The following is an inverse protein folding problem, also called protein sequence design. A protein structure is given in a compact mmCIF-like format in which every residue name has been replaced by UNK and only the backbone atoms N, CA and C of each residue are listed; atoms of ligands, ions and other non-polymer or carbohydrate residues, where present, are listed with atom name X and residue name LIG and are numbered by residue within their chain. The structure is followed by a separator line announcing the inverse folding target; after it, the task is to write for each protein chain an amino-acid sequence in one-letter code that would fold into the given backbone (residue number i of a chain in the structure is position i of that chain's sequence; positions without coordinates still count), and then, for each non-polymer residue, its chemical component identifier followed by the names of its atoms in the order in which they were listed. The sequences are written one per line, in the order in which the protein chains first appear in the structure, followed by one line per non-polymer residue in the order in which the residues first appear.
data_IF_859079359257
#
_entry.id   IF_859079359257
#
_cell.length_a   1.000
_cell.length_b   1.000
_cell.length_c   1.000
_cell.angle_alpha   90.00
_cell.angle_beta   90.00
_cell.angle_gamma   90.00
#
_symmetry.space_group_name_H-M   'P 1'
#
loop_
_entity.id
_entity.type
_entity.pdbx_description
1 polymer ?
#
# COMPACT_ATOMS: atom_id res chain seq x y z
N UNK A 1 49.15 -4.36 52.18
CA UNK A 1 48.57 -2.78 51.61
C UNK A 1 48.73 -3.10 50.22
N UNK A 2 49.71 -3.64 49.16
CA UNK A 2 49.60 -3.62 47.95
C UNK A 2 48.75 -4.48 47.12
N UNK A 3 48.56 -5.29 47.47
CA UNK A 3 47.43 -6.37 46.73
C UNK A 3 45.73 -6.10 46.85
N UNK A 4 45.73 -5.13 47.31
CA UNK A 4 44.02 -4.17 47.21
C UNK A 4 44.33 -3.12 45.98
N UNK A 5 45.60 -2.71 45.73
CA UNK A 5 45.78 -2.05 44.41
C UNK A 5 45.48 -2.04 42.69
N UNK A 6 45.87 -3.59 43.30
CA UNK A 6 46.20 -4.44 41.42
C UNK A 6 44.49 -4.97 41.86
N UNK A 7 43.66 -5.47 42.51
CA UNK A 7 42.81 -5.37 41.95
C UNK A 7 41.84 -4.97 41.77
N UNK A 8 42.10 -3.76 42.38
CA UNK A 8 41.06 -2.26 41.68
C UNK A 8 41.63 -2.11 40.16
N UNK A 9 43.01 -1.98 39.53
CA UNK A 9 43.15 -1.74 38.45
C UNK A 9 42.98 -2.85 37.08
N UNK A 10 42.82 -4.07 38.02
CA UNK A 10 41.79 -4.88 36.95
C UNK A 10 40.53 -4.83 36.76
N UNK A 11 39.48 -4.32 37.83
CA UNK A 11 38.52 -4.21 37.76
C UNK A 11 37.81 -2.62 36.88
N UNK A 12 38.81 -2.21 36.97
CA UNK A 12 38.67 -0.87 35.93
C UNK A 12 39.17 -1.04 34.40
N UNK A 13 39.92 -2.00 34.16
CA UNK A 13 39.98 -2.12 32.76
C UNK A 13 39.02 -3.21 32.35
N UNK A 14 38.25 -4.34 32.91
CA UNK A 14 37.22 -4.77 32.51
C UNK A 14 36.08 -3.71 32.27
N UNK A 15 35.78 -2.85 32.86
CA UNK A 15 34.65 -2.15 32.99
C UNK A 15 34.56 -0.87 32.09
N UNK A 16 35.56 -0.70 31.79
CA UNK A 16 36.02 0.24 30.48
C UNK A 16 35.50 -0.88 28.92
N UNK A 17 36.20 -1.81 28.93
CA UNK A 17 35.88 -3.12 28.08
C UNK A 17 34.23 -3.21 28.17
N UNK A 18 33.80 -3.18 28.74
CA UNK A 18 31.93 -3.90 28.90
C UNK A 18 30.98 -2.34 28.87
N UNK A 19 31.54 -1.09 29.00
CA UNK A 19 30.68 0.04 28.79
C UNK A 19 30.24 0.46 27.39
N UNK A 20 31.16 -0.13 26.26
CA UNK A 20 31.23 0.63 24.93
C UNK A 20 30.25 -0.82 23.98
N UNK A 21 30.19 -2.02 24.26
CA UNK A 21 29.30 -3.10 24.59
C UNK A 21 27.65 -3.06 24.78
N UNK A 22 27.61 -2.37 26.19
CA UNK A 22 26.30 -2.32 26.20
C UNK A 22 25.51 -0.68 25.67
N UNK A 23 26.52 0.56 25.36
CA UNK A 23 26.09 1.80 24.35
C UNK A 23 25.66 0.95 23.65
N UNK A 24 26.20 0.39 22.52
CA UNK A 24 26.16 -0.26 21.15
C UNK A 24 24.66 -1.08 21.35
N UNK A 25 24.24 -1.71 22.50
CA UNK A 25 22.92 -2.46 22.61
C UNK A 25 21.86 -0.75 22.49
N UNK A 26 21.98 0.14 22.79
CA UNK A 26 21.56 1.53 23.04
C UNK A 26 21.44 2.22 22.03
N UNK A 27 22.04 2.12 20.75
CA UNK A 27 21.57 2.45 19.48
C UNK A 27 20.38 1.96 19.27
N UNK A 28 18.93 2.26 19.87
CA UNK A 28 17.87 1.87 19.82
C UNK A 28 17.39 2.06 17.84
N UNK A 29 16.68 0.58 17.61
CA UNK A 29 16.06 0.52 15.81
C UNK A 29 14.68 2.38 16.40
N UNK A 30 15.57 3.47 15.86
CA UNK A 30 14.43 4.38 15.46
C UNK A 30 13.50 4.23 15.13
N UNK A 31 12.15 3.91 15.69
CA UNK A 31 10.85 3.47 14.94
C UNK A 31 10.40 4.30 14.41
N UNK A 32 10.14 3.90 12.96
CA UNK A 32 9.51 4.93 11.68
C UNK A 32 8.46 4.66 12.21
N UNK A 33 7.55 6.18 11.90
CA UNK A 33 6.07 6.88 12.46
C UNK A 33 4.84 6.67 11.19
N UNK A 34 6.24 6.27 10.12
CA UNK A 34 5.29 6.64 8.86
C UNK A 34 4.09 5.62 8.75
N UNK A 35 3.12 6.78 8.22
CA UNK A 35 1.55 5.82 8.17
C UNK A 35 0.64 6.28 6.98
N UNK A 36 0.30 5.63 6.47
CA UNK A 36 -1.03 5.99 5.46
C UNK A 36 -2.39 5.77 6.33
N UNK A 37 -3.17 7.02 6.20
CA UNK A 37 -4.56 7.39 6.65
C UNK A 37 -5.65 7.37 5.42
N UNK A 38 -6.75 6.29 5.62
CA UNK A 38 -7.71 6.33 4.60
C UNK A 38 -8.63 6.42 5.15
N UNK A 39 -9.90 7.62 4.67
CA UNK A 39 -10.92 8.05 5.13
C UNK A 39 -11.85 7.84 3.97
N UNK A 40 -13.25 7.10 3.94
CA UNK A 40 -14.00 6.35 3.02
C UNK A 40 -15.22 7.21 2.95
N UNK A 41 -15.66 8.76 2.62
CA UNK A 41 -16.61 9.93 2.53
C UNK A 41 -17.20 9.34 1.08
N UNK A 42 -17.26 8.12 0.36
CA UNK A 42 -18.01 8.16 -0.71
C UNK A 42 -19.26 7.43 -0.20
N UNK A 43 -19.75 7.09 -0.91
CA UNK A 43 -21.31 6.61 -0.65
C UNK A 43 -21.44 5.40 -1.38
N UNK A 44 -20.28 4.80 -1.52
CA UNK A 44 -19.90 2.79 -1.57
C UNK A 44 -18.81 2.42 -1.30
N UNK A 45 -18.62 1.39 -0.71
CA UNK A 45 -17.47 0.54 -0.28
C UNK A 45 -16.10 0.80 -1.24
N UNK A 46 -14.72 0.79 -0.38
CA UNK A 46 -13.57 0.87 -1.04
C UNK A 46 -13.32 0.01 -0.67
N UNK A 47 -12.29 -1.02 -1.68
CA UNK A 47 -10.93 -1.96 -1.59
C UNK A 47 -10.29 -1.33 -2.03
N UNK A 48 -8.95 -0.88 -1.04
CA UNK A 48 -7.68 -0.48 -1.18
C UNK A 48 -6.77 -1.25 -1.11
N UNK A 49 -6.09 -1.55 -2.04
CA UNK A 49 -4.89 -2.51 -2.40
C UNK A 49 -3.62 -1.60 -2.19
N UNK A 50 -2.55 -1.98 -0.84
CA UNK A 50 -1.11 -1.28 -0.52
C UNK A 50 -0.41 -2.51 -0.20
N UNK A 51 1.06 -2.35 -0.35
CA UNK A 51 1.47 -3.64 -0.56
C UNK A 51 0.64 -4.78 -0.28
N UNK A 52 0.13 -5.10 -1.07
CA UNK A 52 -0.36 -6.71 -1.09
C UNK A 52 -1.05 -7.12 -0.45
N UNK A 53 -1.52 -6.05 0.61
CA UNK A 53 -2.78 -6.10 1.67
C UNK A 53 -4.24 -5.46 0.77
N UNK A 54 -4.91 -6.12 1.11
CA UNK A 54 -6.45 -5.49 0.92
C UNK A 54 -6.67 -4.81 2.10
N UNK A 55 -7.21 -3.79 2.38
CA UNK A 55 -8.27 -2.77 3.07
C UNK A 55 -9.43 -2.69 2.57
N UNK A 56 -10.59 -3.25 3.33
CA UNK A 56 -11.65 -2.87 2.94
C UNK A 56 -12.18 -1.33 4.19
N UNK A 57 -12.67 -0.37 3.43
CA UNK A 57 -13.11 0.66 3.72
C UNK A 57 -15.19 0.73 3.56
N UNK A 58 -15.77 0.74 4.54
CA UNK A 58 -17.27 1.04 4.76
C UNK A 58 -17.42 2.23 4.41
N UNK A 59 -18.80 2.32 3.57
CA UNK A 59 -19.24 3.57 2.53
C UNK A 59 -19.75 4.29 4.10
N UNK A 60 -19.19 5.42 3.53
CA UNK A 60 -19.83 6.48 4.69
C UNK A 60 -18.93 7.02 5.43
N UNK A 61 -17.81 6.51 5.66
CA UNK A 61 -17.38 6.95 6.87
C UNK A 61 -16.45 5.82 7.46
N UNK A 62 -16.22 4.78 6.55
CA UNK A 62 -14.94 4.00 6.80
C UNK A 62 -13.61 4.42 7.02
N UNK A 63 -12.83 4.49 8.02
CA UNK A 63 -11.48 4.72 8.20
C UNK A 63 -10.75 3.57 8.58
N UNK A 64 -9.23 3.54 8.41
CA UNK A 64 -8.01 2.86 8.36
C UNK A 64 -6.95 3.56 8.30
N UNK A 65 -6.21 2.83 9.08
CA UNK A 65 -4.65 3.25 9.51
C UNK A 65 -3.29 2.41 9.39
N UNK A 66 -2.49 1.97 8.49
CA UNK A 66 -1.52 1.84 8.02
C UNK A 66 -0.46 2.12 8.53
N UNK A 67 0.42 1.72 9.86
CA UNK A 67 1.53 2.05 10.34
C UNK A 67 2.82 0.76 10.18
N UNK A 68 4.22 1.67 10.63
CA UNK A 68 5.15 0.89 10.52
C UNK A 68 5.51 0.48 9.07
N UNK A 69 5.55 1.83 8.27
CA UNK A 69 5.87 1.57 6.67
C UNK A 69 7.51 2.15 6.76
N UNK A 70 8.19 1.15 5.93
CA UNK A 70 9.45 1.21 5.82
C UNK A 70 9.78 2.61 4.86
N UNK A 71 10.98 3.25 4.54
CA UNK A 71 11.04 4.00 3.78
C UNK A 71 11.53 3.45 2.23
N UNK A 72 10.67 3.88 1.16
CA UNK A 72 10.42 3.52 0.22
C UNK A 72 9.54 4.66 -0.92
N UNK A 73 9.03 3.79 -1.89
CA UNK A 73 8.42 4.06 -2.92
C UNK A 73 6.91 2.52 -2.99
N UNK A 74 6.06 3.02 -2.71
CA UNK A 74 4.49 1.96 -2.51
C UNK A 74 4.16 2.17 -3.67
N UNK A 75 3.59 1.86 -4.53
CA UNK A 75 2.02 1.68 -5.48
C UNK A 75 0.97 1.35 -4.82
N UNK A 76 0.06 1.73 -5.18
CA UNK A 76 -1.31 1.89 -4.29
C UNK A 76 -2.51 1.38 -5.99
N UNK A 77 -2.98 0.97 -5.38
CA UNK A 77 -4.67 0.77 -6.25
C UNK A 77 -5.71 0.91 -5.44
N UNK A 78 -6.67 1.30 -5.83
CA UNK A 78 -8.21 1.41 -5.45
C UNK A 78 -9.44 0.83 -6.15
N UNK A 79 -10.06 -0.40 -5.68
CA UNK A 79 -11.05 -1.16 -6.14
C UNK A 79 -12.58 -0.25 -5.98
N UNK A 80 -13.28 0.26 -6.87
CA UNK A 80 -14.61 0.75 -5.98
C UNK A 80 -16.02 -0.20 -6.09
N UNK A 81 -16.23 -0.20 -5.11
CA UNK A 81 -17.68 -1.57 -4.98
C UNK A 81 -18.62 -0.78 -5.55
N UNK A 82 -19.26 -1.12 -6.65
CA UNK A 82 -20.28 -0.51 -7.29
C UNK A 82 -21.50 -0.82 -6.49
N UNK A 83 -22.88 -0.08 -5.70
CA UNK A 83 -23.81 -0.92 -5.54
C UNK A 83 -25.07 -1.48 -6.14
N UNK A 84 -25.73 -2.42 -6.22
CA UNK A 84 -26.74 -3.14 -6.83
C UNK A 84 -27.83 -1.48 -7.00
N UNK A 85 -28.06 -1.49 -8.44
CA UNK A 85 -29.17 -0.61 -8.96
C UNK A 85 -28.08 0.73 -10.03
N UNK A 86 -27.05 0.53 -9.42
CA UNK A 86 -26.35 1.77 -10.76
C UNK A 86 -25.50 0.96 -11.51
N UNK A 87 -25.63 0.99 -12.98
CA UNK A 87 -24.67 0.54 -14.22
C UNK A 87 -23.97 1.64 -14.19
N UNK A 88 -22.89 0.16 -14.72
CA UNK A 88 -21.12 0.99 -14.90
C UNK A 88 -21.19 1.88 -15.90
N UNK A 89 -21.63 2.11 -16.43
CA UNK A 89 -21.73 3.51 -17.97
C UNK A 89 -22.01 4.50 -17.09
N UNK A 90 -22.42 5.01 -15.85
CA UNK A 90 -23.17 5.85 -15.15
C UNK A 90 -21.86 6.28 -14.39
N UNK A 91 -20.75 5.52 -13.93
CA UNK A 91 -19.55 6.00 -13.12
C UNK A 91 -18.65 6.09 -13.78
N UNK A 92 -17.81 7.73 -13.05
CA UNK A 92 -16.81 7.95 -13.55
C UNK A 92 -15.90 7.35 -12.53
N UNK A 93 -14.62 7.12 -12.77
CA UNK A 93 -13.60 7.16 -11.75
C UNK A 93 -12.68 8.45 -11.74
N UNK A 94 -12.54 8.93 -10.44
CA UNK A 94 -11.34 9.86 -10.80
C UNK A 94 -9.94 8.95 -11.04
N UNK A 95 -8.82 10.29 -11.55
CA UNK A 95 -7.49 9.94 -11.77
C UNK A 95 -6.47 9.49 -10.35
N UNK A 96 -6.81 9.96 -9.39
CA UNK A 96 -6.08 9.64 -8.17
C UNK A 96 -6.44 8.32 -7.27
N UNK A 97 -7.44 7.31 -8.38
CA UNK A 97 -7.78 6.10 -7.22
C UNK A 97 -6.23 5.07 -7.43
N UNK A 98 -5.58 5.25 -8.28
CA UNK A 98 -4.48 4.42 -8.33
C UNK A 98 -2.84 5.73 -8.62
N UNK A 99 -1.97 5.33 -8.14
CA UNK A 99 -0.88 5.60 -7.99
C UNK A 99 0.32 5.10 -7.26
N UNK A 100 0.73 6.35 -6.86
CA UNK A 100 2.60 5.61 -6.04
C UNK A 100 2.66 7.02 -5.30
N UNK A 101 2.94 6.28 -4.03
CA UNK A 101 3.10 7.26 -2.71
C UNK A 101 4.99 7.24 -2.32
N UNK A 102 5.00 8.08 -1.76
CA UNK A 102 6.73 8.24 -1.00
C UNK A 102 7.33 8.40 0.25
N UNK A 103 8.01 7.77 0.89
CA UNK A 103 7.77 7.85 2.50
C UNK A 103 9.70 7.89 2.34
N UNK A 104 9.81 9.33 2.60
CA UNK A 104 11.45 9.61 2.26
C UNK A 104 11.76 10.07 3.90
N UNK A 105 10.93 10.52 4.94
CA UNK A 105 11.11 10.82 6.52
C UNK A 105 11.00 9.33 6.88
N UNK A 106 11.28 9.85 8.15
CA UNK A 106 10.51 8.86 9.96
C UNK A 106 9.49 8.95 10.12
N UNK A 107 8.51 10.04 9.59
CA UNK A 107 7.14 10.36 10.38
C UNK A 107 6.24 10.90 9.14
N UNK A 108 6.86 10.55 7.87
CA UNK A 108 5.71 10.90 6.74
C UNK A 108 4.38 10.30 7.00
N UNK A 109 3.51 10.88 6.91
CA UNK A 109 1.66 10.33 7.26
C UNK A 109 1.57 11.19 5.78
N UNK A 110 0.75 10.30 5.26
CA UNK A 110 0.20 9.98 4.20
C UNK A 110 -1.62 10.37 4.42
N UNK A 111 -2.12 10.89 3.68
CA UNK A 111 -3.61 10.85 3.64
C UNK A 111 -4.00 10.54 2.17
N UNK A 112 -5.20 9.43 2.45
CA UNK A 112 -6.15 9.39 1.27
C UNK A 112 -7.95 9.71 1.50
N UNK A 113 -8.07 10.57 0.91
CA UNK A 113 -9.66 10.72 1.61
C UNK A 113 -10.37 10.45 -0.14
N UNK A 114 -11.35 9.32 0.20
CA UNK A 114 -12.55 8.93 -0.96
C UNK A 114 -13.52 10.11 -0.83
N UNK A 115 -14.14 10.71 -2.03
CA UNK A 115 -15.12 10.95 -2.16
C UNK A 115 -16.22 10.57 -2.99
N UNK A 116 -17.61 11.00 -3.08
CA UNK A 116 -18.39 10.72 -4.34
C UNK A 116 -19.09 11.71 -4.75
N UNK A 117 -19.60 12.50 -5.57
CA UNK A 117 -20.55 12.88 -6.01
C UNK A 117 -21.46 12.63 -6.85
N UNK A 118 -22.57 13.16 -7.36
CA UNK A 118 -23.78 12.82 -8.31
C UNK A 118 -24.35 14.32 -9.32
N UNK A 119 -24.31 13.63 -10.10
CA UNK A 119 -24.14 14.71 -10.87
C UNK A 119 -25.73 14.37 -12.24
N UNK A 120 -27.03 14.73 -12.44
CA UNK A 120 -28.00 14.77 -13.07
C UNK A 120 -27.59 15.12 -14.47
N UNK A 121 -27.39 13.94 -15.40
CA UNK A 121 -27.21 14.65 -17.05
C UNK A 121 -28.76 14.74 -17.41
N UNK A 122 -29.06 15.76 -17.65
CA UNK A 122 -30.24 16.31 -18.85
C UNK A 122 -30.17 15.33 -20.33
N UNK A 123 -30.90 14.69 -20.81
CA UNK A 123 -31.32 14.17 -21.90
C UNK A 123 -31.39 15.06 -22.54
N UNK A 124 -30.54 15.52 -23.86
CA UNK A 124 -30.79 16.08 -24.81
C UNK A 124 -31.85 15.86 -25.66
N UNK A 125 -32.60 16.59 -25.75
CA UNK A 125 -33.83 16.50 -26.49
C UNK A 125 -34.13 15.54 -27.81
N UNK A 126 -34.76 14.60 -27.19
CA UNK A 126 -35.47 13.62 -28.03
C UNK A 126 -35.92 12.33 -27.25
N UNK A 127 -36.91 12.00 -26.22
CA UNK A 127 -37.44 11.21 -25.70
C UNK A 127 -35.92 10.60 -24.39
N UNK A 128 -34.68 10.51 -24.32
CA UNK A 128 -34.29 10.02 -23.42
C UNK A 128 -34.47 10.29 -22.53
N UNK A 129 -34.38 9.46 -21.25
CA UNK A 129 -34.69 9.39 -20.07
C UNK A 129 -33.55 10.04 -19.11
N UNK A 130 -33.06 11.21 -18.41
CA UNK A 130 -32.30 11.79 -17.83
C UNK A 130 -31.74 11.03 -16.78
N UNK A 131 -30.53 10.98 -16.97
CA UNK A 131 -29.35 9.36 -16.18
C UNK A 131 -28.75 10.08 -15.36
N UNK A 132 -28.76 9.92 -14.12
CA UNK A 132 -27.64 10.10 -12.80
C UNK A 132 -26.36 9.47 -13.21
N UNK A 133 -25.37 10.62 -13.11
CA UNK A 133 -23.97 10.19 -13.20
C UNK A 133 -23.36 10.18 -11.97
N UNK A 134 -22.93 9.03 -11.17
CA UNK A 134 -21.93 9.07 -9.95
C UNK A 134 -20.20 9.13 -10.83
N UNK A 135 -19.78 9.65 -9.56
CA UNK A 135 -18.25 10.54 -9.37
C UNK A 135 -17.64 10.03 -8.39
N UNK A 136 -16.89 8.73 -8.49
CA UNK A 136 -15.84 8.71 -7.21
C UNK A 136 -13.89 9.39 -7.55
N UNK A 137 -13.43 10.26 -6.46
CA UNK A 137 -12.66 10.69 -6.62
C UNK A 137 -11.93 10.44 -5.35
N UNK A 138 -10.21 10.36 -5.37
CA UNK A 138 -9.76 10.72 -4.35
C UNK A 138 -9.23 11.75 -4.07
N UNK A 139 -8.53 12.02 -3.11
CA UNK A 139 -7.64 12.95 -2.64
C UNK A 139 -6.53 12.49 -1.90
N UNK A 140 -4.89 12.85 -2.29
CA UNK A 140 -3.62 12.44 -1.97
C UNK A 140 -3.15 13.50 -1.16
N UNK A 141 -2.80 13.56 0.09
CA UNK A 141 -2.11 14.70 0.60
C UNK A 141 -0.74 13.67 1.19
N UNK A 142 0.36 14.50 1.67
CA UNK A 142 1.87 13.95 2.66
C UNK A 142 1.87 15.27 3.09
N UNK A 143 2.27 14.60 4.64
CA UNK A 143 2.57 15.57 5.69
C UNK A 143 4.06 15.88 5.20
N UNK A 144 4.90 15.56 4.22
CA UNK A 144 6.16 16.38 3.92
C UNK A 144 6.44 17.41 2.94
N UNK A 145 6.52 18.36 2.92
CA UNK A 145 6.89 19.22 1.93
C UNK A 145 7.63 18.53 0.50
N UNK A 146 7.41 19.11 -0.77
CA UNK A 146 7.68 18.37 -1.91
C UNK A 146 7.64 17.18 -2.27
N UNK A 147 7.20 16.26 -1.13
CA UNK A 147 6.66 14.81 -1.51
C UNK A 147 5.01 14.71 -1.88
N UNK A 148 4.61 15.11 -3.27
CA UNK A 148 3.80 15.01 -3.85
C UNK A 148 3.92 15.19 -5.29
N UNK A 149 3.94 14.77 -6.50
CA UNK A 149 2.84 14.63 -7.33
C UNK A 149 2.65 13.20 -7.02
N UNK A 150 1.31 12.79 -7.13
CA UNK A 150 0.61 11.49 -7.55
C UNK A 150 1.17 11.30 -8.97
N UNK A 151 2.10 10.48 -9.29
CA UNK A 151 2.20 10.21 -10.65
C UNK A 151 0.76 9.39 -11.04
N UNK A 152 -0.38 10.06 -11.53
CA UNK A 152 -1.08 9.22 -11.70
C UNK A 152 -0.66 8.51 -13.45
N UNK A 153 -0.34 7.45 -13.63
CA UNK A 153 -0.51 6.17 -14.47
C UNK A 153 -1.73 6.64 -15.10
N UNK A 154 -2.08 7.45 -16.15
CA UNK A 154 -3.48 7.20 -16.48
C UNK A 154 -3.98 6.32 -17.48
N UNK A 155 -3.50 5.08 -17.37
CA UNK A 155 -3.36 3.94 -18.00
C UNK A 155 -4.40 2.96 -17.00
N UNK A 156 -5.43 3.69 -17.19
CA UNK A 156 -7.01 2.76 -16.11
C UNK A 156 -6.64 1.72 -16.57
N UNK A 157 -6.54 0.19 -15.96
CA UNK A 157 -7.10 -1.21 -16.01
C UNK A 157 -8.43 -1.25 -16.61
N UNK A 158 -8.21 -1.30 -18.07
CA UNK A 158 -9.59 -1.50 -18.99
C UNK A 158 -10.17 -2.62 -17.68
N UNK A 159 -11.60 -2.32 -17.91
CA UNK A 159 -12.58 -2.64 -16.83
C UNK A 159 -13.03 -4.01 -17.62
N UNK A 160 -12.41 -5.32 -16.87
CA UNK A 160 -12.23 -6.50 -17.20
C UNK A 160 -13.94 -6.96 -16.82
N UNK A 161 -15.14 -6.37 -17.79
CA UNK A 161 -16.36 -7.01 -17.59
C UNK A 161 -15.68 -8.54 -17.51
N UNK A 162 -16.13 -9.02 -16.53
CA UNK A 162 -16.33 -10.40 -16.98
C UNK A 162 -17.29 -11.24 -17.28
N UNK A 163 -16.76 -11.47 -19.13
CA UNK A 163 -17.36 -12.42 -20.09
C UNK A 163 -17.16 -14.08 -19.19
N UNK A 164 -17.97 -14.70 -18.63
CA UNK A 164 -17.76 -15.86 -18.32
C UNK A 164 -16.87 -16.80 -19.74
N UNK A 165 -15.82 -16.80 -19.84
CA UNK A 165 -15.15 -17.56 -20.59
C UNK A 165 -15.92 -19.18 -20.71
N UNK A 166 -16.85 -19.38 -21.41
CA UNK A 166 -17.05 -20.64 -22.09
C UNK A 166 -15.48 -21.30 -22.81
N UNK A 167 -15.06 -22.33 -22.21
CA UNK A 167 -14.01 -23.30 -22.58
C UNK A 167 -13.33 -23.31 -23.85
N UNK A 168 -11.78 -23.01 -23.27
CA UNK A 168 -11.08 -24.14 -24.21
C UNK A 168 -10.27 -25.14 -23.43
N UNK A 169 -10.05 -26.39 -23.21
CA UNK A 169 -9.16 -27.31 -22.56
C UNK A 169 -7.42 -27.03 -23.63
N UNK A 170 -6.56 -26.69 -22.51
CA UNK A 170 -5.76 -27.02 -23.01
C UNK A 170 -4.75 -27.35 -21.57
N UNK A 171 -4.68 -28.52 -21.29
CA UNK A 171 -3.58 -28.84 -20.10
C UNK A 171 -2.11 -28.86 -20.56
N UNK A 172 -1.61 -28.08 -19.45
CA UNK A 172 -0.17 -27.60 -18.94
C UNK A 172 0.10 -28.19 -18.13
N UNK A 173 0.99 -29.43 -18.68
CA UNK A 173 1.31 -29.98 -17.33
C UNK A 173 2.84 -29.68 -16.79
N UNK A 174 2.46 -30.24 -15.37
CA UNK A 174 3.83 -29.45 -14.05
C UNK A 174 4.85 -30.57 -14.58
N UNK A 175 5.93 -30.03 -15.62
CA UNK A 175 7.39 -30.83 -15.69
C UNK A 175 7.90 -30.11 -14.51
N UNK A 176 8.51 -31.11 -13.90
CA UNK A 176 9.42 -31.69 -12.21
C UNK A 176 10.73 -31.35 -13.48
N UNK A 177 11.78 -30.39 -12.78
CA UNK A 177 13.18 -30.57 -13.25
C UNK A 177 13.74 -31.37 -12.62
N UNK A 178 13.74 -32.71 -12.88
CA UNK A 178 15.02 -33.92 -12.47
C UNK A 178 15.77 -32.89 -12.45
N UNK A 179 17.32 -32.99 -11.25
CA UNK A 179 18.61 -32.74 -11.44
C UNK A 179 19.10 -34.26 -11.76
N UNK A 180 20.05 -34.58 -12.43
CA UNK A 180 20.75 -35.21 -12.94
C UNK A 180 22.47 -35.18 -12.61
N UNK A 181 22.94 -36.26 -11.91
CA UNK A 181 23.96 -36.24 -10.96
C UNK A 181 25.68 -36.28 -12.44
N UNK A 182 26.44 -35.24 -11.96
CA UNK A 182 27.82 -35.50 -12.77
C UNK A 182 29.13 -35.92 -11.57
N UNK A 183 29.67 -36.21 -11.45
CA UNK A 183 30.40 -37.20 -10.23
C UNK A 183 31.47 -37.89 -10.56
N UNK A 184 32.27 -37.87 -11.96
CA UNK A 184 33.36 -38.91 -12.34
C UNK A 184 34.41 -39.23 -10.95
N UNK A 185 35.20 -40.13 -11.53
CA UNK A 185 36.20 -40.79 -11.20
C UNK A 185 36.77 -40.79 -9.49
N UNK A 186 37.25 -42.15 -9.25
CA UNK A 186 38.48 -42.67 -9.12
C UNK A 186 39.09 -43.95 -9.15
N UNK A 187 39.75 -44.38 -9.52
CA UNK A 187 40.77 -45.81 -9.81
C UNK A 187 40.65 -46.83 -8.61
#
# INVERSE_FOLDING_TARGET
MKETEDIRMRLAKWALYLFPLLASAMIGCMENNNRVILENLAFTDIKFHFRGEVIELEAAGGTATIRGIKHGVYSYTTIVVIPDGLTGENIALGDELSGTVYFNGRNTKISIIFTSSTETVEASSNEEESTLKYTVNASVSSSEAGANPVSVDSRAPAHQRGEASRGADTALSCRRRDYVYGGENAA
#
